data_IF_111460728736
#
_entry.id   IF_111460728736
#
_cell.length_a   1.000
_cell.length_b   1.000
_cell.length_c   1.000
_cell.angle_alpha   90.00
_cell.angle_beta   90.00
_cell.angle_gamma   90.00
#
_symmetry.space_group_name_H-M   'P 1'
#
loop_
_entity.id
_entity.type
_entity.pdbx_description
1 polymer ?
#
# COMPACT_ATOMS: atom_id res chain seq x y z
N UNK A 1 -14.97 -2.97 1.10
CA UNK A 1 -14.86 -2.71 -0.14
C UNK A 1 -12.98 -3.39 -0.33
N UNK A 2 -13.70 -4.66 -1.43
CA UNK A 2 -12.50 -5.39 -1.40
C UNK A 2 -10.80 -4.97 -2.08
N UNK A 3 -10.46 -4.26 -1.55
CA UNK A 3 -8.94 -4.08 -1.74
C UNK A 3 -8.23 -5.32 -2.11
N UNK A 4 -7.86 -5.00 -3.52
CA UNK A 4 -7.54 -6.76 -3.83
C UNK A 4 -6.30 -7.07 -3.36
N UNK A 5 -6.14 -7.61 -2.58
CA UNK A 5 -4.66 -8.05 -1.99
C UNK A 5 -3.51 -8.88 -3.19
N UNK A 6 -4.08 -8.91 -4.33
CA UNK A 6 -3.33 -9.15 -5.63
C UNK A 6 -2.37 -8.17 -6.23
N UNK A 7 -3.38 -7.47 -6.24
CA UNK A 7 -3.16 -5.67 -6.99
C UNK A 7 -2.25 -4.62 -5.74
N UNK A 8 -2.90 -5.14 -4.88
CA UNK A 8 -1.75 -4.34 -3.31
C UNK A 8 -0.52 -4.96 -3.70
N UNK A 9 -0.53 -6.02 -3.43
CA UNK A 9 1.37 -6.76 -3.49
C UNK A 9 2.09 -6.40 -5.10
N UNK A 10 1.01 -6.28 -6.24
CA UNK A 10 2.27 -5.93 -7.19
C UNK A 10 2.47 -4.59 -7.25
N UNK A 11 1.68 -3.37 -6.86
CA UNK A 11 1.80 -2.44 -6.34
C UNK A 11 2.89 -1.82 -5.51
N UNK A 12 2.60 -2.38 -4.51
CA UNK A 12 3.96 -2.42 -3.45
C UNK A 12 5.42 -3.01 -3.82
N UNK A 13 5.70 -3.67 -4.51
CA UNK A 13 6.60 -4.74 -5.11
C UNK A 13 7.62 -3.75 -5.96
N UNK A 14 8.77 -3.50 -5.61
CA UNK A 14 9.51 -2.72 -5.91
C UNK A 14 10.03 -1.63 -4.88
N UNK A 15 8.91 -1.26 -3.75
CA UNK A 15 9.52 -0.24 -2.64
C UNK A 15 10.48 -0.34 -1.69
N UNK A 16 11.19 0.43 -2.14
CA UNK A 16 12.59 0.17 -1.38
C UNK A 16 12.16 0.64 0.49
N UNK A 17 12.11 -0.10 0.96
CA UNK A 17 11.27 -0.30 2.67
C UNK A 17 12.72 -0.12 3.51
N UNK A 18 13.20 0.50 4.89
CA UNK A 18 11.63 1.05 4.96
C UNK A 18 11.54 2.10 4.18
N UNK A 19 10.16 2.56 4.60
CA UNK A 19 9.29 3.30 3.09
C UNK A 19 8.14 4.35 4.15
N UNK A 20 8.04 5.42 4.00
CA UNK A 20 6.78 6.01 4.77
C UNK A 20 5.76 6.09 3.47
N UNK A 21 4.62 6.11 4.32
CA UNK A 21 3.04 5.96 3.73
C UNK A 21 2.94 6.57 2.36
N UNK A 22 3.74 7.60 2.36
CA UNK A 22 3.40 8.74 1.39
C UNK A 22 4.40 8.16 0.00
N UNK A 23 6.00 7.80 0.10
CA UNK A 23 6.87 6.99 -0.43
C UNK A 23 5.79 5.91 -1.35
N UNK A 24 4.94 4.79 0.10
CA UNK A 24 3.91 3.73 -0.66
C UNK A 24 2.92 4.31 -1.59
N UNK A 25 2.38 5.06 -1.35
CA UNK A 25 1.14 5.76 -2.20
C UNK A 25 1.71 6.47 -3.55
N UNK A 26 2.76 7.03 -3.48
CA UNK A 26 3.08 7.50 -4.78
C UNK A 26 4.11 6.40 -5.62
N UNK A 27 4.95 5.35 -4.78
CA UNK A 27 5.63 3.77 -5.84
C UNK A 27 3.85 3.14 -6.28
N UNK A 28 2.70 2.76 -5.35
CA UNK A 28 1.81 1.98 -6.19
C UNK A 28 0.86 3.13 -6.76
N UNK A 29 0.32 4.39 -6.99
CA UNK A 29 0.41 5.15 -8.01
C UNK A 29 0.99 4.69 -9.57
N UNK A 30 2.69 4.93 -9.13
CA UNK A 30 3.74 4.67 -10.69
C UNK A 30 3.09 3.12 -10.98
N UNK A 31 2.94 2.11 -10.24
CA UNK A 31 2.69 0.60 -10.49
C UNK A 31 1.37 0.79 -11.19
N UNK A 32 0.34 1.89 -11.24
CA UNK A 32 -0.91 1.22 -11.27
C UNK A 32 -2.09 0.84 -10.59
N UNK A 33 -1.73 1.33 -9.19
CA UNK A 33 -2.48 1.10 -8.16
C UNK A 33 -4.00 1.74 -8.40
N UNK A 34 -5.12 1.03 -8.76
CA UNK A 34 -6.38 1.38 -8.72
C UNK A 34 -7.03 2.06 -7.82
N UNK A 35 -8.06 2.99 -7.76
CA UNK A 35 -8.56 4.18 -6.89
C UNK A 35 -8.76 3.62 -5.46
N UNK A 36 -9.29 2.17 -5.25
CA UNK A 36 -9.58 1.57 -4.09
C UNK A 36 -8.57 1.02 -3.47
N UNK A 37 -7.08 0.66 -4.00
CA UNK A 37 -5.95 0.44 -3.23
C UNK A 37 -5.42 1.91 -2.90
N UNK A 38 -5.57 2.90 -3.42
CA UNK A 38 -4.69 4.23 -3.31
C UNK A 38 -5.66 4.90 -2.54
N UNK A 39 -6.81 4.63 -2.17
CA UNK A 39 -7.80 5.53 -0.94
C UNK A 39 -7.52 4.27 0.38
N UNK A 40 -7.39 2.85 0.32
CA UNK A 40 -6.35 2.42 1.57
C UNK A 40 -5.21 2.70 2.02
N UNK A 41 -4.29 2.71 0.70
CA UNK A 41 -3.07 3.36 1.30
C UNK A 41 -3.26 4.67 1.56
N UNK A 42 -4.05 5.72 1.59
CA UNK A 42 -4.29 6.77 2.34
C UNK A 42 -4.93 7.47 3.11
N UNK A 43 -5.38 5.96 3.51
CA UNK A 43 -6.31 5.81 4.95
C UNK A 43 -5.39 4.82 6.34
N UNK A 44 -3.49 4.45 5.60
CA UNK A 44 -2.74 3.53 6.51
C UNK A 44 -2.25 5.23 7.33
N UNK A 45 -2.35 4.72 8.82
CA UNK A 45 -1.37 5.61 9.49
C UNK A 45 -0.06 6.16 9.25
N UNK A 46 0.35 7.31 9.33
CA UNK A 46 1.36 8.33 8.92
C UNK A 46 2.65 7.44 9.53
N UNK A 47 3.03 6.26 9.18
CA UNK A 47 4.26 5.28 9.71
C UNK A 47 5.36 5.13 9.05
N UNK A 48 6.67 4.84 9.23
CA UNK A 48 7.53 3.74 8.23
C UNK A 48 7.27 2.21 8.40
N UNK A 49 6.97 1.74 7.36
CA UNK A 49 6.50 0.45 7.13
C UNK A 49 7.72 -0.17 6.65
N UNK A 50 8.38 -1.86 7.32
CA UNK A 50 9.14 -2.41 6.72
C UNK A 50 9.66 -3.48 5.41
N UNK A 51 8.48 -3.38 5.70
CA UNK A 51 7.98 -4.61 4.71
C UNK A 51 6.30 -4.15 3.54
N UNK A 52 6.40 -5.11 2.90
CA UNK A 52 4.74 -4.56 1.91
C UNK A 52 3.73 -5.23 2.43
N UNK A 53 4.51 -6.79 3.04
CA UNK A 53 3.57 -7.19 4.19
C UNK A 53 3.17 -6.72 4.72
N UNK A 54 3.63 -5.99 5.66
CA UNK A 54 3.40 -4.77 6.61
C UNK A 54 2.12 -4.05 6.17
N UNK A 55 2.34 -3.25 5.24
CA UNK A 55 1.10 -2.55 4.26
C UNK A 55 0.38 -3.48 4.00
N UNK A 56 0.13 -4.51 3.52
CA UNK A 56 -0.90 -5.44 2.89
C UNK A 56 -1.54 -5.49 4.20
N UNK A 57 -1.03 -6.08 5.65
CA UNK A 57 -1.57 -7.05 6.61
C UNK A 57 -2.48 -4.96 7.07
N UNK A 58 -1.81 -4.02 7.49
CA UNK A 58 -2.87 -2.54 7.64
C UNK A 58 -3.53 -2.89 6.63
N UNK A 59 -4.07 -3.00 5.71
CA UNK A 59 -5.22 -2.65 4.91
C UNK A 59 -5.86 -3.50 4.77
N UNK A 60 -5.81 -4.64 4.84
CA UNK A 60 -6.76 -5.73 5.20
C UNK A 60 -7.10 -5.56 6.55
N UNK A 61 -6.41 -5.26 7.66
CA UNK A 61 -7.17 -4.93 8.69
C UNK A 61 -8.04 -3.79 8.61
N UNK A 62 -8.42 -2.86 7.82
CA UNK A 62 -9.40 -1.60 7.58
C UNK A 62 -10.76 -1.98 6.51
N UNK A 63 -10.33 -2.69 6.15
CA UNK A 63 -11.83 -3.99 6.08
C UNK A 63 -13.10 -4.08 6.69
#
# INVERSE_FOLDING_TARGET
MNANPIELQKCLSGVGYPAGKDAIVEQARQNGAGDEVMAALKSLPEKEYESPAEVNKEVAQQD
#
